data_IF_604386168717
#
_entry.id   IF_604386168717
#
_cell.length_a   1.000
_cell.length_b   1.000
_cell.length_c   1.000
_cell.angle_alpha   90.00
_cell.angle_beta   90.00
_cell.angle_gamma   90.00
#
_symmetry.space_group_name_H-M   'P 1'
#
loop_
_entity.id
_entity.type
_entity.pdbx_description
1 polymer ?
#
# COMPACT_ATOMS: atom_id res chain seq x y z
N UNK A 1 -45.84 11.88 -18.16
CA UNK A 1 -44.83 12.40 -17.74
C UNK A 1 -44.13 11.47 -17.46
N UNK A 2 -42.72 11.76 -17.47
CA UNK A 2 -41.73 10.92 -16.92
C UNK A 2 -41.54 11.43 -15.19
N UNK A 3 -41.58 10.49 -14.12
CA UNK A 3 -41.69 10.28 -13.24
C UNK A 3 -39.91 11.17 -12.80
N UNK A 4 -39.95 12.43 -11.75
CA UNK A 4 -38.79 12.88 -11.46
C UNK A 4 -38.05 12.08 -10.82
N UNK A 5 -38.24 10.81 -10.17
CA UNK A 5 -37.09 9.85 -9.72
C UNK A 5 -36.41 9.46 -10.86
N UNK A 6 -37.07 8.91 -11.74
CA UNK A 6 -36.92 8.52 -13.14
C UNK A 6 -35.51 9.51 -14.01
N UNK A 7 -36.21 11.09 -14.02
CA UNK A 7 -35.33 11.76 -14.56
C UNK A 7 -33.77 12.21 -13.66
N UNK A 8 -34.20 12.12 -12.52
CA UNK A 8 -33.00 12.03 -12.03
C UNK A 8 -32.00 11.03 -11.43
N UNK A 9 -32.35 10.09 -11.57
CA UNK A 9 -31.76 8.60 -12.13
C UNK A 9 -30.85 8.50 -13.59
N UNK A 10 -31.40 9.17 -14.52
CA UNK A 10 -30.88 9.14 -15.97
C UNK A 10 -30.15 10.07 -16.09
N UNK A 11 -30.27 11.49 -15.49
CA UNK A 11 -29.08 12.51 -15.10
C UNK A 11 -27.96 11.84 -14.73
N UNK A 12 -27.95 11.47 -13.77
CA UNK A 12 -26.81 10.94 -12.75
C UNK A 12 -25.81 9.88 -13.28
N UNK A 13 -26.81 8.87 -14.10
CA UNK A 13 -26.11 7.89 -15.01
C UNK A 13 -25.44 8.44 -16.26
N UNK A 14 -26.16 9.83 -17.27
CA UNK A 14 -25.74 10.14 -18.19
C UNK A 14 -24.22 11.01 -17.63
N UNK A 15 -24.26 11.51 -16.36
CA UNK A 15 -23.05 12.58 -15.98
C UNK A 15 -21.65 11.19 -15.74
N UNK A 16 -22.53 9.87 -14.81
CA UNK A 16 -21.29 8.87 -15.02
C UNK A 16 -20.85 8.63 -16.24
N UNK A 17 -21.91 8.18 -17.61
CA UNK A 17 -21.12 7.87 -18.55
C UNK A 17 -20.42 8.74 -19.13
N UNK A 18 -20.39 9.88 -19.18
CA UNK A 18 -18.94 11.19 -19.49
C UNK A 18 -17.41 10.60 -18.84
N UNK A 19 -17.65 9.92 -17.76
CA UNK A 19 -16.23 9.69 -16.90
C UNK A 19 -15.72 8.55 -17.59
N UNK A 20 -14.55 8.33 -18.10
CA UNK A 20 -13.97 7.46 -18.41
C UNK A 20 -13.89 6.29 -17.32
N UNK A 21 -14.16 4.91 -17.31
CA UNK A 21 -13.68 4.12 -16.23
C UNK A 21 -12.30 3.63 -16.18
N UNK A 22 -11.55 4.08 -16.82
CA UNK A 22 -9.66 4.50 -16.30
C UNK A 22 -9.58 5.38 -15.31
N UNK A 23 -10.49 6.74 -15.22
CA UNK A 23 -10.50 7.64 -14.37
C UNK A 23 -10.98 7.13 -13.22
N UNK A 24 -11.72 6.18 -12.89
CA UNK A 24 -12.53 5.98 -11.58
C UNK A 24 -12.11 5.16 -11.27
N UNK A 25 -11.68 5.35 -9.72
CA UNK A 25 -11.54 4.37 -8.75
C UNK A 25 -11.94 4.75 -7.37
N UNK A 26 -12.29 3.72 -6.72
CA UNK A 26 -12.82 3.46 -5.06
C UNK A 26 -11.79 3.66 -3.61
N UNK A 27 -12.58 4.41 -3.10
CA UNK A 27 -12.33 4.13 -1.24
C UNK A 27 -12.21 2.85 -1.41
N UNK A 28 -11.09 2.03 -0.99
CA UNK A 28 -10.83 0.73 -0.34
C UNK A 28 -11.57 0.03 0.94
N UNK A 29 -12.04 1.27 1.89
CA UNK A 29 -12.40 1.11 3.08
C UNK A 29 -14.17 0.60 3.17
N UNK A 30 -14.49 -0.67 3.19
CA UNK A 30 -15.62 -1.29 3.05
C UNK A 30 -16.88 -0.47 3.19
N UNK A 31 -16.76 0.23 4.65
CA UNK A 31 -17.34 1.76 5.48
C UNK A 31 -17.94 2.12 4.68
N UNK A 32 -16.91 2.94 3.86
CA UNK A 32 -17.31 4.26 2.99
C UNK A 32 -16.95 3.79 1.55
N UNK A 33 -16.27 3.33 0.72
CA UNK A 33 -16.43 2.38 -0.80
C UNK A 33 -17.27 3.98 -1.76
N UNK A 34 -16.73 5.23 -1.52
CA UNK A 34 -16.75 6.13 -2.08
C UNK A 34 -16.47 6.03 -3.38
N UNK A 35 -16.92 6.78 -4.73
CA UNK A 35 -16.43 6.91 -6.19
C UNK A 35 -15.54 7.93 -5.79
N UNK A 36 -14.23 8.09 -6.90
CA UNK A 36 -13.53 9.55 -6.98
C UNK A 36 -13.28 8.99 -8.58
N UNK A 37 -12.93 10.68 -9.35
CA UNK A 37 -12.21 10.78 -10.22
C UNK A 37 -10.93 11.09 -10.19
N UNK A 38 -10.05 10.54 -11.29
CA UNK A 38 -8.96 11.79 -11.26
C UNK A 38 -9.12 11.96 -12.50
N UNK A 39 -9.07 13.79 -12.02
CA UNK A 39 -9.04 14.19 -13.38
C UNK A 39 -8.24 14.77 -13.97
N UNK A 40 -7.07 14.15 -13.40
CA UNK A 40 -5.38 13.92 -13.98
C UNK A 40 -5.54 13.25 -14.99
N UNK A 41 -4.72 13.80 -16.11
CA UNK A 41 -3.53 12.79 -17.04
C UNK A 41 -2.51 11.57 -16.30
N UNK A 42 -2.18 11.88 -14.80
CA UNK A 42 -1.59 11.25 -14.16
C UNK A 42 -1.30 9.85 -13.56
N UNK A 43 -1.16 9.04 -13.06
CA UNK A 43 -1.09 8.28 -12.21
C UNK A 43 -1.12 8.23 -10.66
N UNK A 44 -2.33 8.58 -10.26
CA UNK A 44 -2.46 9.25 -8.29
C UNK A 44 -1.60 7.87 -7.75
N UNK A 45 -1.14 7.70 -6.60
CA UNK A 45 -0.32 6.77 -6.15
C UNK A 45 -1.29 6.87 -4.56
N UNK A 46 -1.15 8.12 -4.51
CA UNK A 46 -1.66 8.58 -2.27
C UNK A 46 -2.65 9.30 -2.66
N UNK A 47 -3.68 8.93 -1.83
CA UNK A 47 -5.02 9.59 -2.53
C UNK A 47 -5.47 9.63 -1.04
N UNK A 48 -5.58 11.24 -0.04
CA UNK A 48 -7.21 10.51 0.56
C UNK A 48 -8.33 10.86 0.28
N UNK A 49 -9.33 10.01 0.72
CA UNK A 49 -11.07 9.70 0.86
C UNK A 49 -11.53 11.22 1.27
N UNK A 50 -12.30 11.89 0.56
CA UNK A 50 -12.89 13.44 0.87
C UNK A 50 -14.03 12.86 1.96
N UNK A 51 -14.45 11.90 1.67
CA UNK A 51 -15.91 10.91 2.49
C UNK A 51 -15.10 10.55 4.30
N UNK A 52 -14.29 9.96 3.98
CA UNK A 52 -13.66 9.33 5.55
C UNK A 52 -12.67 9.73 5.84
N UNK A 53 -12.02 10.81 4.99
CA UNK A 53 -10.77 11.17 5.44
C UNK A 53 -9.39 10.00 6.00
N UNK A 54 -9.31 8.98 5.12
CA UNK A 54 -8.29 8.02 5.08
C UNK A 54 -7.45 8.24 3.92
N UNK A 55 -6.40 8.01 4.51
CA UNK A 55 -5.12 7.75 3.25
C UNK A 55 -4.86 6.07 2.37
N UNK A 56 -5.17 6.34 1.34
CA UNK A 56 -4.42 5.01 0.73
C UNK A 56 -4.27 4.73 -0.76
N UNK A 57 -3.92 3.80 -1.11
CA UNK A 57 -3.16 3.54 -2.54
C UNK A 57 -4.34 3.41 -3.85
N UNK A 58 -4.14 4.50 -4.17
CA UNK A 58 -5.36 4.44 -5.44
C UNK A 58 -4.79 3.38 -6.53
N UNK A 59 -3.54 2.96 -6.33
CA UNK A 59 -3.52 1.55 -7.56
C UNK A 59 -3.16 0.68 -7.10
N UNK A 60 -3.22 0.44 -5.87
CA UNK A 60 -3.44 -0.81 -5.14
C UNK A 60 -4.95 -0.90 -4.51
N UNK A 61 -5.46 -0.16 -4.31
CA UNK A 61 -6.94 -0.11 -4.08
C UNK A 61 -7.20 -0.73 -2.02
N UNK A 62 -5.95 -0.32 -1.64
CA UNK A 62 -5.86 -0.62 -0.27
C UNK A 62 -5.04 0.48 0.93
N UNK A 63 -5.57 0.57 1.79
CA UNK A 63 -4.85 1.25 2.95
C UNK A 63 -3.74 1.52 2.77
N UNK A 64 -3.26 3.16 2.63
CA UNK A 64 -1.70 3.52 2.43
C UNK A 64 -0.69 2.74 3.08
N UNK A 65 -0.02 2.58 2.36
CA UNK A 65 1.21 1.70 2.83
C UNK A 65 2.88 2.47 2.56
N UNK A 66 3.10 3.87 3.15
CA UNK A 66 4.26 4.30 3.21
C UNK A 66 5.62 3.78 3.46
N UNK A 67 7.08 4.17 3.16
CA UNK A 67 7.62 3.08 3.09
C UNK A 67 7.61 2.19 1.81
N UNK A 68 7.28 1.61 1.16
CA UNK A 68 7.14 0.75 0.31
C UNK A 68 6.54 0.90 -1.13
N UNK A 69 7.44 0.88 -1.94
CA UNK A 69 6.75 0.35 -2.91
C UNK A 69 5.63 0.01 -3.88
N UNK A 70 4.64 -0.39 -4.88
CA UNK A 70 3.42 -0.76 -4.78
C UNK A 70 3.86 -2.32 -5.32
N UNK A 71 4.99 -2.51 -6.34
CA UNK A 71 5.55 -3.65 -6.52
C UNK A 71 6.22 -4.46 -5.83
N UNK A 72 6.68 -3.61 -4.66
CA UNK A 72 6.92 -4.63 -3.86
C UNK A 72 5.83 -5.34 -2.50
N UNK A 73 4.74 -4.65 -2.37
CA UNK A 73 3.85 -4.57 -1.53
C UNK A 73 3.10 -5.30 -2.61
N UNK A 74 2.68 -5.84 -3.60
CA UNK A 74 2.33 -6.94 -3.77
C UNK A 74 2.51 -7.59 -4.01
N UNK A 75 3.99 -8.21 -4.17
CA UNK A 75 5.24 -9.47 -3.77
C UNK A 75 4.83 -9.84 -2.31
N UNK A 76 4.56 -8.96 -1.47
CA UNK A 76 3.88 -9.64 0.28
C UNK A 76 3.15 -10.45 0.06
N UNK A 77 3.19 -11.53 1.39
CA UNK A 77 2.18 -12.29 1.79
C UNK A 77 1.38 -11.58 2.21
N UNK A 78 0.15 -12.02 2.67
CA UNK A 78 -0.91 -11.20 3.79
C UNK A 78 -0.75 -10.79 4.72
N UNK A 79 0.18 -11.92 5.31
CA UNK A 79 0.45 -11.63 6.76
C UNK A 79 1.69 -10.53 7.00
N UNK A 80 1.88 -10.31 5.73
CA UNK A 80 3.45 -9.59 5.96
C UNK A 80 2.96 -8.07 5.61
N UNK A 81 1.27 -7.72 5.34
CA UNK A 81 0.73 -6.41 4.67
C UNK A 81 0.17 -5.62 5.80
N UNK A 82 -0.06 -6.14 6.67
CA UNK A 82 -0.38 -5.35 7.97
C UNK A 82 0.32 -3.96 8.59
N UNK A 83 -0.83 -2.88 9.24
CA UNK A 83 -0.45 -1.95 9.18
C UNK A 83 0.85 -2.20 10.31
N UNK A 84 1.19 -2.93 11.15
CA UNK A 84 2.49 -2.54 12.17
C UNK A 84 3.35 -3.11 11.17
N UNK A 85 3.42 -4.44 10.37
CA UNK A 85 4.44 -4.83 9.69
C UNK A 85 5.28 -4.12 8.45
N UNK A 86 4.11 -3.07 8.14
CA UNK A 86 4.68 -1.80 7.43
C UNK A 86 5.52 -0.81 7.80
N UNK A 87 5.06 -0.86 9.19
CA UNK A 87 5.63 0.60 9.84
C UNK A 87 6.81 -0.63 10.49
N UNK A 88 6.94 -1.68 10.71
CA UNK A 88 8.52 -2.24 11.29
C UNK A 88 9.18 -2.17 10.37
N UNK A 89 8.72 -2.38 8.84
CA UNK A 89 9.44 -2.63 7.37
C UNK A 89 9.92 -0.31 7.38
N UNK A 90 9.20 -0.20 7.51
CA UNK A 90 9.87 1.15 7.27
C UNK A 90 10.93 1.74 8.09
N UNK A 91 10.60 1.46 9.16
CA UNK A 91 11.76 1.49 10.59
C UNK A 91 12.84 0.67 10.24
N UNK A 92 12.88 -0.57 10.07
CA UNK A 92 13.75 -1.50 9.39
C UNK A 92 14.99 -0.61 8.29
N UNK A 93 13.61 -0.01 7.32
CA UNK A 93 14.89 0.56 6.35
C UNK A 93 15.46 1.79 6.69
N UNK A 94 14.99 2.33 7.24
CA UNK A 94 15.10 3.78 7.84
C UNK A 94 16.54 3.79 9.07
N UNK A 95 16.24 2.53 9.79
CA UNK A 95 17.48 2.19 10.79
C UNK A 95 18.88 0.90 9.44
N UNK A 96 18.71 1.17 8.40
CA UNK A 96 19.41 -0.24 7.66
C UNK A 96 19.57 -1.31 8.65
N UNK A 97 18.63 -2.10 9.07
CA UNK A 97 17.95 -3.80 9.61
C UNK A 97 17.80 -4.31 8.48
N UNK A 98 18.91 -5.62 8.82
CA UNK A 98 18.60 -6.84 7.81
C UNK A 98 17.74 -7.84 8.16
N UNK A 99 16.90 -8.45 7.21
CA UNK A 99 16.80 -9.54 7.71
C UNK A 99 17.79 -10.97 7.42
N UNK A 100 17.41 -11.66 8.90
CA UNK A 100 18.02 -12.85 7.80
C UNK A 100 17.50 -14.08 6.90
N UNK A 101 18.52 -14.10 6.48
CA UNK A 101 18.44 -15.10 5.08
C UNK A 101 17.63 -16.65 5.44
N UNK A 102 17.53 -17.13 6.69
CA UNK A 102 17.46 -18.22 7.03
C UNK A 102 16.09 -18.37 7.58
N UNK A 103 15.52 -17.35 8.66
CA UNK A 103 13.83 -17.03 9.44
C UNK A 103 13.29 -15.81 8.98
N UNK A 104 14.29 -15.05 8.44
CA UNK A 104 13.67 -13.89 8.01
C UNK A 104 13.13 -12.34 9.05
N UNK A 105 13.38 -13.00 10.44
CA UNK A 105 13.54 -11.77 11.23
C UNK A 105 14.80 -10.68 11.44
N UNK A 106 14.39 -9.55 11.82
CA UNK A 106 14.88 -8.17 11.22
C UNK A 106 16.09 -8.38 12.45
N UNK A 107 17.60 -7.80 12.09
CA UNK A 107 18.56 -7.68 12.58
C UNK A 107 19.40 -6.65 12.81
N UNK A 108 19.15 -5.96 14.15
CA UNK A 108 20.34 -4.48 14.44
C UNK A 108 21.49 -5.04 14.06
N UNK A 109 22.10 -4.09 13.53
CA UNK A 109 24.01 -4.29 13.68
C UNK A 109 24.35 -3.09 14.79
N UNK A 110 25.05 -3.78 15.47
CA UNK A 110 25.36 -2.55 16.79
C UNK A 110 26.79 -2.27 16.23
N UNK A 111 27.67 -3.10 16.24
CA UNK A 111 28.66 -2.16 15.88
C UNK A 111 29.73 -3.96 15.44
N UNK A 112 30.89 -3.07 14.64
CA UNK A 112 31.89 -3.81 14.21
C UNK A 112 31.52 -5.01 13.10
N UNK A 113 32.25 -6.08 12.99
CA UNK A 113 32.28 -6.80 11.88
C UNK A 113 31.19 -7.15 11.06
N UNK A 114 31.09 -7.35 10.13
CA UNK A 114 30.17 -7.80 8.87
C UNK A 114 29.20 -8.88 9.38
N UNK A 115 30.18 -9.91 9.75
CA UNK A 115 29.64 -11.55 9.89
C UNK A 115 28.90 -11.16 10.81
N UNK A 116 27.53 -11.67 11.16
CA UNK A 116 26.61 -11.95 12.28
C UNK A 116 26.31 -12.91 12.55
N UNK A 117 25.71 -13.51 13.39
CA UNK A 117 24.89 -14.79 14.04
C UNK A 117 23.55 -14.31 14.43
N UNK A 118 22.69 -15.08 13.95
CA UNK A 118 21.23 -14.91 14.06
C UNK A 118 20.94 -15.56 15.09
N UNK A 119 19.46 -15.11 15.95
CA UNK A 119 18.68 -16.04 16.82
C UNK A 119 18.39 -17.59 16.70
N UNK A 120 18.42 -17.49 15.49
CA UNK A 120 18.33 -19.16 14.92
C UNK A 120 19.88 -19.92 14.18
N UNK A 121 21.23 -19.49 14.82
CA UNK A 121 22.24 -20.10 14.80
C UNK A 121 22.79 -19.78 13.61
N UNK A 122 22.06 -19.16 12.11
CA UNK A 122 22.43 -19.06 11.02
C UNK A 122 23.72 -18.04 10.89
N UNK A 123 24.58 -18.24 10.62
CA UNK A 123 25.73 -17.03 9.94
C UNK A 123 25.43 -16.34 8.92
N UNK A 124 25.60 -15.12 8.69
CA UNK A 124 26.20 -14.43 7.10
C UNK A 124 26.30 -13.15 7.27
N UNK A 125 26.81 -12.61 6.48
CA UNK A 125 27.25 -11.15 6.03
C UNK A 125 25.87 -10.24 6.14
N UNK A 126 26.17 -9.56 7.16
CA UNK A 126 25.21 -8.38 7.18
C UNK A 126 25.01 -7.42 5.95
N UNK A 127 26.31 -7.47 5.32
CA UNK A 127 26.26 -6.32 3.81
C UNK A 127 25.67 -7.08 2.69
N UNK A 128 25.68 -8.43 2.40
CA UNK A 128 25.59 -9.14 1.18
C UNK A 128 24.61 -10.23 1.51
N UNK A 129 24.20 -10.65 2.86
CA UNK A 129 23.04 -11.85 3.40
C UNK A 129 23.79 -13.02 2.79
N UNK A 130 25.33 -13.32 2.27
CA UNK A 130 25.78 -14.62 1.80
C UNK A 130 26.30 -15.04 2.87
N UNK A 131 26.25 -16.82 3.19
CA UNK A 131 27.50 -17.50 4.31
C UNK A 131 28.83 -17.22 4.53
#
# INVERSE_FOLDING_TARGET
MIPNEVLARWDELLCESLILAAQKFYCPFKDCSALLVNDTDGVIRESECPICRRLFCAQCSVPWHSGIGCEEFQRLNEDERGREDLMVRELARDRNWMRCPCCKFYMEKNEGCLHMTCRCKFQFCYACGGK
#
